data_IF_872260856633
#
_entry.id   IF_872260856633
#
_cell.length_a   1.000
_cell.length_b   1.000
_cell.length_c   1.000
_cell.angle_alpha   90.00
_cell.angle_beta   90.00
_cell.angle_gamma   90.00
#
_symmetry.space_group_name_H-M   'P 1'
#
loop_
_entity.id
_entity.type
_entity.pdbx_description
1 polymer ?
#
# COMPACT_ATOMS: atom_id res chain seq x y z
N UNK A 1 -4.42 -4.84 12.07
CA UNK A 1 -3.56 -5.56 10.91
C UNK A 1 -4.69 -6.81 10.25
N UNK A 2 -4.81 -7.70 9.50
CA UNK A 2 -5.77 -8.83 9.45
C UNK A 2 -5.09 -9.98 9.98
N UNK A 3 -6.17 -11.17 10.63
CA UNK A 3 -5.49 -11.83 10.95
C UNK A 3 -4.78 -12.94 10.41
N UNK A 4 -3.81 -13.92 10.72
CA UNK A 4 -2.70 -14.37 9.76
C UNK A 4 -2.99 -15.89 9.51
N UNK A 5 -4.91 -16.00 10.23
CA UNK A 5 -5.75 -17.20 9.25
C UNK A 5 -6.12 -16.22 8.20
N UNK A 6 -6.26 -15.53 7.62
CA UNK A 6 -6.83 -14.69 6.58
C UNK A 6 -5.64 -14.73 5.25
N UNK A 7 -4.56 -14.92 5.66
CA UNK A 7 -3.44 -15.45 4.36
C UNK A 7 -3.69 -16.32 4.00
N UNK A 8 -4.57 -16.51 3.42
CA UNK A 8 -4.61 -17.22 2.02
C UNK A 8 -3.98 -17.31 0.54
N UNK A 9 -3.04 -18.28 0.77
CA UNK A 9 -1.75 -18.04 -0.14
C UNK A 9 -2.54 -19.25 -1.62
N UNK A 10 -3.37 -19.88 -1.25
CA UNK A 10 -4.37 -20.44 -2.45
C UNK A 10 -4.95 -19.85 -2.86
N UNK A 11 -5.97 -18.38 -2.43
CA UNK A 11 -7.04 -18.14 -3.02
C UNK A 11 -6.94 -17.44 -4.11
N UNK A 12 -7.75 -17.64 -5.28
CA UNK A 12 -8.07 -16.45 -6.53
C UNK A 12 -8.72 -15.11 -6.43
N UNK A 13 -8.76 -14.69 -4.77
CA UNK A 13 -8.72 -13.57 -4.54
C UNK A 13 -8.29 -13.01 -3.72
N UNK A 14 -6.64 -13.02 -3.89
CA UNK A 14 -5.89 -12.44 -3.20
C UNK A 14 -6.02 -11.09 -3.05
N UNK A 15 -6.62 -10.41 -4.28
CA UNK A 15 -6.84 -8.95 -3.88
C UNK A 15 -7.42 -8.53 -2.54
N UNK A 16 -8.74 -8.96 -1.97
CA UNK A 16 -8.95 -8.96 -0.89
C UNK A 16 -8.53 -8.42 0.32
N UNK A 17 -7.11 -9.00 0.81
CA UNK A 17 -6.67 -8.89 1.86
C UNK A 17 -5.65 -7.14 1.34
N UNK A 18 -5.76 -6.88 0.31
CA UNK A 18 -4.85 -5.30 -0.18
C UNK A 18 -6.67 -4.34 0.16
N UNK A 19 -7.88 -4.73 -0.23
CA UNK A 19 -8.76 -4.21 0.00
C UNK A 19 -9.44 -3.97 1.35
N UNK A 20 -9.37 -5.09 2.01
CA UNK A 20 -9.47 -5.13 3.64
C UNK A 20 -8.46 -3.67 4.34
N UNK A 21 -7.51 -3.25 4.08
CA UNK A 21 -5.90 -2.56 4.21
C UNK A 21 -7.21 -1.54 3.77
N UNK A 22 -7.23 -1.34 2.63
CA UNK A 22 -7.67 0.12 2.13
C UNK A 22 -9.06 1.14 2.83
N UNK A 23 -9.59 -0.22 2.84
CA UNK A 23 -11.16 0.12 3.80
C UNK A 23 -10.99 0.12 5.23
N UNK A 24 -10.07 -0.59 5.64
CA UNK A 24 -9.60 -0.06 7.31
C UNK A 24 -9.41 0.99 7.32
N UNK A 25 -7.87 1.54 6.29
CA UNK A 25 -7.45 2.94 6.32
C UNK A 25 -8.98 3.83 6.16
N UNK A 26 -9.55 3.88 5.22
CA UNK A 26 -11.02 4.56 4.99
C UNK A 26 -11.78 4.99 6.18
N UNK A 27 -12.17 3.60 6.59
CA UNK A 27 -12.88 3.87 7.97
C UNK A 27 -12.72 4.57 9.23
N UNK A 28 -10.86 4.29 9.75
CA UNK A 28 -9.97 4.47 10.47
C UNK A 28 -10.40 6.22 10.22
N UNK A 29 -9.81 7.19 9.28
CA UNK A 29 -10.08 8.30 8.98
C UNK A 29 -10.95 9.30 9.07
N UNK A 30 -12.29 8.04 8.30
CA UNK A 30 -14.07 8.79 8.75
C UNK A 30 -14.46 8.68 10.17
N UNK A 31 -13.59 8.06 11.00
CA UNK A 31 -14.24 7.55 12.21
C UNK A 31 -13.44 8.84 12.98
N UNK A 32 -12.09 9.23 12.38
CA UNK A 32 -11.30 10.44 13.41
C UNK A 32 -11.41 11.46 13.18
N UNK A 33 -12.47 12.12 11.99
CA UNK A 33 -13.37 13.24 12.32
C UNK A 33 -13.77 13.58 13.12
N UNK A 34 -14.79 12.57 13.79
CA UNK A 34 -15.43 12.98 14.88
C UNK A 34 -14.99 12.54 16.17
N UNK A 35 -13.63 11.89 16.28
CA UNK A 35 -13.43 11.70 17.72
C UNK A 35 -12.28 12.71 18.06
N UNK A 36 -12.78 13.53 19.13
CA UNK A 36 -11.34 14.55 19.23
C UNK A 36 -10.57 13.97 20.12
N UNK A 37 -10.39 12.81 20.41
CA UNK A 37 -9.19 12.09 20.90
C UNK A 37 -8.10 11.54 20.40
N UNK A 38 -8.93 10.93 19.22
CA UNK A 38 -8.32 10.91 17.96
C UNK A 38 -7.73 11.73 17.23
N UNK A 39 -8.67 12.85 16.93
CA UNK A 39 -7.85 13.86 16.64
C UNK A 39 -6.66 14.75 16.99
N UNK A 40 -6.88 15.24 18.31
CA UNK A 40 -5.60 15.43 19.24
C UNK A 40 -4.29 14.70 19.04
N UNK A 41 -4.48 13.17 18.90
CA UNK A 41 -3.49 12.22 18.57
C UNK A 41 -2.80 12.47 17.21
N UNK A 42 -3.45 12.72 16.26
CA UNK A 42 -3.60 12.73 15.05
C UNK A 42 -2.61 14.12 14.32
N UNK A 43 -3.34 15.17 15.27
CA UNK A 43 -2.80 16.33 14.90
C UNK A 43 -1.22 16.88 15.54
N UNK A 44 -0.76 15.52 15.96
CA UNK A 44 0.69 15.09 16.33
C UNK A 44 1.74 15.48 15.61
N UNK A 45 2.94 16.12 15.49
CA UNK A 45 3.45 16.22 14.88
C UNK A 45 4.81 14.55 14.62
N UNK A 46 5.04 13.76 13.46
CA UNK A 46 5.75 12.76 12.82
C UNK A 46 4.62 12.03 13.26
N UNK A 47 3.53 11.59 12.73
CA UNK A 47 2.92 10.01 12.60
C UNK A 47 3.35 9.66 11.29
N UNK A 48 3.53 8.38 11.47
CA UNK A 48 4.03 7.11 10.85
C UNK A 48 2.88 5.86 10.56
N UNK A 49 2.38 5.80 9.19
CA UNK A 49 1.49 5.05 8.59
C UNK A 49 2.02 4.00 8.22
N UNK A 50 1.88 2.63 8.31
CA UNK A 50 2.71 1.56 7.79
C UNK A 50 1.70 0.78 7.12
N UNK A 51 1.13 0.61 5.58
CA UNK A 51 0.64 -0.72 5.08
C UNK A 51 1.34 -1.16 4.41
N UNK A 52 0.96 -2.68 4.57
CA UNK A 52 1.62 -3.74 4.27
C UNK A 52 0.04 -4.62 3.51
N UNK A 53 0.56 -4.48 1.74
CA UNK A 53 -0.59 -4.86 0.92
C UNK A 53 0.42 -6.35 0.30
N UNK A 54 -0.34 -7.64 0.47
CA UNK A 54 -0.09 -8.96 0.47
C UNK A 54 -0.48 -9.60 -0.93
N UNK A 55 -1.65 -9.18 -1.59
CA UNK A 55 -2.07 -9.32 -2.70
C UNK A 55 -1.50 -10.02 -4.39
N UNK A 56 -0.85 -9.30 -4.45
CA UNK A 56 0.53 -9.14 -5.23
C UNK A 56 1.35 -10.34 -4.98
N UNK A 57 1.52 -10.91 -3.94
CA UNK A 57 2.89 -11.40 -4.00
C UNK A 57 2.00 -13.21 -4.06
N UNK A 58 1.13 -13.37 -2.46
CA UNK A 58 0.17 -14.62 -3.06
C UNK A 58 -0.57 -14.57 -4.37
N UNK A 59 -0.82 -14.00 -5.43
CA UNK A 59 -1.35 -14.01 -6.44
C UNK A 59 -0.01 -14.30 -7.72
N UNK A 60 1.09 -13.53 -7.52
CA UNK A 60 2.17 -14.04 -8.30
C UNK A 60 2.95 -15.51 -7.71
N UNK A 61 2.17 -16.27 -6.82
CA UNK A 61 2.87 -17.11 -6.76
C UNK A 61 2.00 -17.93 -6.73
N UNK A 62 0.39 -17.99 -7.17
CA UNK A 62 -0.76 -18.72 -7.96
C UNK A 62 -0.76 -18.55 -8.81
N UNK A 63 -1.02 -17.29 -10.08
CA UNK A 63 -1.71 -17.41 -10.99
C UNK A 63 -0.03 -16.53 -11.89
N UNK A 64 1.05 -16.31 -11.44
CA UNK A 64 1.90 -15.98 -12.27
C UNK A 64 2.05 -14.51 -12.58
N UNK A 65 2.74 -13.50 -12.61
CA UNK A 65 3.06 -11.96 -12.95
C UNK A 65 2.36 -11.67 -14.05
N UNK A 66 2.33 -12.03 -14.89
CA UNK A 66 1.75 -12.27 -16.56
C UNK A 66 0.15 -12.69 -16.75
N UNK A 67 -0.23 -13.00 -15.74
CA UNK A 67 -1.65 -13.47 -15.37
C UNK A 67 -2.61 -12.23 -14.91
N UNK A 68 -3.68 -12.71 -15.60
CA UNK A 68 -4.69 -11.55 -15.78
C UNK A 68 -5.60 -11.50 -14.68
N UNK A 69 -5.47 -12.07 -13.40
CA UNK A 69 -5.60 -12.06 -12.47
C UNK A 69 -4.42 -11.38 -11.35
N UNK A 70 -3.49 -11.83 -11.39
CA UNK A 70 -2.06 -10.65 -11.51
C UNK A 70 -2.39 -9.06 -11.96
N UNK A 71 -1.99 -8.97 -12.92
CA UNK A 71 -2.43 -7.53 -13.57
C UNK A 71 -4.16 -6.98 -13.19
N UNK A 72 -5.00 -7.26 -12.64
CA UNK A 72 -6.11 -6.69 -12.18
C UNK A 72 -6.15 -6.61 -10.60
N UNK A 73 -5.29 -7.10 -10.20
CA UNK A 73 -4.86 -6.94 -8.77
C UNK A 73 -3.88 -5.94 -8.46
N UNK A 74 -2.81 -5.49 -9.42
CA UNK A 74 -2.34 -4.49 -9.72
C UNK A 74 -3.55 -2.99 -10.13
N UNK A 75 -4.32 -3.39 -10.99
CA UNK A 75 -4.90 -2.21 -10.69
C UNK A 75 -6.05 -1.77 -9.64
N UNK A 76 -6.00 -2.88 -8.62
CA UNK A 76 -7.03 -2.89 -7.14
C UNK A 76 -5.69 -2.07 -6.45
N UNK A 77 -4.48 -2.42 -6.01
CA UNK A 77 -3.87 -1.99 -5.77
C UNK A 77 -3.40 -0.32 -6.11
N UNK A 78 -3.54 0.40 -7.00
CA UNK A 78 -3.16 1.45 -7.64
C UNK A 78 -4.31 2.43 -7.34
N UNK A 79 -5.81 1.85 -7.34
CA UNK A 79 -7.10 2.48 -7.09
C UNK A 79 -6.97 2.68 -5.73
N UNK A 80 -6.46 1.59 -4.77
CA UNK A 80 -6.51 1.70 -3.43
C UNK A 80 -5.40 2.94 -2.90
N UNK A 81 -4.33 2.74 -3.76
CA UNK A 81 -3.26 4.00 -3.32
C UNK A 81 -4.05 5.18 -3.31
N UNK A 82 -4.73 5.37 -4.34
CA UNK A 82 -5.43 6.67 -4.76
C UNK A 82 -6.36 7.41 -3.84
N UNK A 83 -7.17 6.03 -3.59
CA UNK A 83 -8.25 6.69 -2.40
C UNK A 83 -7.75 7.19 -1.00
N UNK A 84 -6.31 6.07 -0.66
CA UNK A 84 -5.97 6.29 0.74
C UNK A 84 -5.03 7.27 0.92
N UNK A 85 -5.11 8.43 -0.76
CA UNK A 85 -3.92 9.33 -0.57
C UNK A 85 -5.18 10.43 -0.31
N UNK A 86 -6.08 10.56 -1.12
CA UNK A 86 -7.10 11.34 -0.53
C UNK A 86 -7.46 11.03 0.32
N UNK A 87 -7.80 10.21 1.08
CA UNK A 87 -8.04 10.49 2.39
C UNK A 87 -7.93 10.61 3.63
N UNK A 88 -6.23 10.17 3.50
CA UNK A 88 -5.48 11.15 4.39
C UNK A 88 -5.43 12.56 3.81
N UNK A 89 -5.11 12.88 2.73
CA UNK A 89 -4.91 14.27 2.19
C UNK A 89 -5.99 15.31 2.94
N UNK A 90 -7.40 14.67 2.70
CA UNK A 90 -8.48 15.52 2.92
C UNK A 90 -8.57 15.30 4.84
N UNK A 91 -8.31 14.75 5.07
CA UNK A 91 -7.95 14.91 6.41
C UNK A 91 -6.85 15.77 7.55
N UNK A 92 -5.72 15.69 6.77
CA UNK A 92 -4.99 16.65 7.25
C UNK A 92 -4.98 17.75 7.09
N UNK A 93 -5.42 18.32 5.50
CA UNK A 93 -5.50 18.79 4.72
C UNK A 93 -4.09 20.26 4.77
N UNK A 94 -3.23 20.15 4.91
CA UNK A 94 -1.69 20.77 5.42
C UNK A 94 -0.94 20.28 4.42
N UNK A 95 -1.07 19.84 3.49
CA UNK A 95 0.40 19.27 2.03
C UNK A 95 1.63 19.22 3.03
N UNK A 96 1.29 18.55 4.13
CA UNK A 96 2.68 18.14 5.39
C UNK A 96 3.21 16.40 5.09
N UNK A 97 2.31 15.70 3.94
CA UNK A 97 2.28 13.91 4.57
C UNK A 97 3.13 14.01 2.59
N UNK A 98 4.52 13.31 3.49
CA UNK A 98 5.37 12.27 2.72
C UNK A 98 5.09 11.30 1.86
N UNK A 99 4.99 10.38 1.19
CA UNK A 99 4.60 8.75 0.71
C UNK A 99 5.74 8.05 0.63
N UNK A 100 5.83 7.11 0.63
CA UNK A 100 6.82 6.41 0.78
C UNK A 100 5.92 4.43 -0.29
N UNK A 101 6.26 4.66 -1.42
CA UNK A 101 5.92 3.02 -1.95
C UNK A 101 7.18 2.13 -1.98
N UNK A 102 7.30 1.09 -1.75
CA UNK A 102 8.50 0.29 -1.89
C UNK A 102 7.86 -1.45 -2.08
N UNK A 103 8.75 -2.39 -1.77
CA UNK A 103 8.26 -3.72 -2.11
C UNK A 103 9.60 -4.11 -0.82
N UNK A 104 9.15 -5.30 -0.60
CA UNK A 104 10.43 -6.13 0.19
C UNK A 104 11.10 -6.96 -0.17
N UNK A 105 10.69 -7.44 -1.96
CA UNK A 105 11.08 -8.19 -2.74
C UNK A 105 10.95 -7.85 -3.97
N UNK A 106 11.10 -8.61 -4.65
CA UNK A 106 10.87 -8.46 -6.72
C UNK A 106 10.42 -9.50 -6.56
N UNK A 107 10.21 -10.32 -8.15
CA UNK A 107 9.59 -11.14 -8.13
C UNK A 107 10.04 -12.16 -9.63
N UNK A 108 10.51 -13.17 -10.09
CA UNK A 108 10.59 -13.83 -11.41
C UNK A 108 9.10 -13.76 -11.77
N UNK A 109 9.28 -13.93 -13.19
CA UNK A 109 8.02 -14.45 -14.13
C UNK A 109 7.35 -15.67 -13.71
N UNK A 110 8.35 -16.59 -12.95
CA UNK A 110 7.63 -17.73 -12.28
C UNK A 110 6.98 -17.63 -11.61
N UNK A 111 6.68 -16.40 -10.29
CA UNK A 111 6.37 -15.92 -9.09
C UNK A 111 6.55 -16.28 -8.10
N UNK A 112 8.20 -16.58 -8.12
CA UNK A 112 9.29 -17.22 -7.76
C UNK A 112 10.13 -15.80 -7.08
N UNK A 113 10.45 -15.77 -5.88
CA UNK A 113 11.18 -14.93 -5.17
C UNK A 113 12.48 -15.94 -3.59
N UNK A 114 12.94 -15.27 -3.46
CA UNK A 114 14.63 -15.87 -2.55
C UNK A 114 15.41 -16.61 -2.76
N UNK A 115 15.99 -16.60 -4.30
CA UNK A 115 16.52 -17.15 -4.39
C UNK A 115 18.27 -16.35 -4.89
N UNK A 116 17.62 -14.87 -4.79
CA UNK A 116 18.63 -13.44 -4.71
C UNK A 116 18.73 -13.52 -6.47
N UNK A 117 18.44 -13.65 -7.48
CA UNK A 117 18.63 -13.20 -8.69
C UNK A 117 17.93 -11.42 -8.96
N UNK A 118 18.40 -11.23 -10.06
CA UNK A 118 18.17 -9.43 -10.11
C UNK A 118 16.42 -9.30 -10.20
N UNK A 119 16.13 -9.84 -10.57
CA UNK A 119 14.38 -9.78 -10.91
C UNK A 119 13.80 -10.37 -9.45
N UNK A 120 14.18 -10.99 -8.56
CA UNK A 120 13.45 -11.31 -7.25
C UNK A 120 14.36 -9.84 -5.73
N UNK A 121 15.37 -9.29 -6.36
CA UNK A 121 15.94 -8.30 -5.34
C UNK A 121 15.90 -6.72 -5.78
N UNK A 122 15.68 -6.55 -7.22
CA UNK A 122 15.26 -5.07 -7.81
C UNK A 122 13.82 -4.66 -7.65
N UNK A 123 13.68 -3.91 -6.62
CA UNK A 123 12.36 -3.46 -6.23
C UNK A 123 12.05 -2.06 -6.52
N UNK A 124 10.84 -1.33 -6.46
CA UNK A 124 10.81 -0.13 -6.89
C UNK A 124 10.73 0.68 -5.34
N UNK A 125 11.25 1.94 -5.28
CA UNK A 125 11.05 3.37 -4.42
C UNK A 125 10.56 3.79 -4.99
N UNK A 126 9.77 4.62 -4.64
CA UNK A 126 9.02 6.22 -5.21
C UNK A 126 8.91 6.89 -3.70
N UNK A 127 9.49 8.06 -4.01
CA UNK A 127 9.21 9.08 -2.81
C UNK A 127 8.05 10.30 -3.88
N UNK A 128 7.09 10.40 -2.62
CA UNK A 128 5.92 11.49 -3.39
C UNK A 128 5.75 12.62 -2.01
N UNK A 129 6.01 14.07 -2.56
CA UNK A 129 5.55 14.87 -1.27
C UNK A 129 5.11 16.24 -2.21
N UNK A 130 4.39 17.12 -1.43
CA UNK A 130 4.04 17.78 -1.67
C UNK A 130 4.02 18.87 -0.69
N UNK A 131 4.76 19.78 -0.61
CA UNK A 131 5.50 20.53 -1.79
C UNK A 131 6.81 19.79 -1.64
N UNK A 132 7.27 18.96 -3.27
CA UNK A 132 8.97 18.70 -3.39
C UNK A 132 9.83 18.68 -1.97
N UNK A 133 10.16 17.26 -2.04
CA UNK A 133 11.66 17.74 -0.48
C UNK A 133 12.84 17.99 -1.14
N UNK A 134 12.69 17.83 -2.34
CA UNK A 134 14.05 18.75 -3.11
C UNK A 134 13.61 19.94 -3.88
N UNK A 135 13.94 21.11 -3.88
CA UNK A 135 13.54 21.58 -4.53
C UNK A 135 13.98 21.53 -6.02
N UNK A 136 13.56 21.98 -7.21
CA UNK A 136 13.36 21.79 -8.34
C UNK A 136 14.38 22.76 -8.75
N UNK A 137 16.04 22.40 -9.05
CA UNK A 137 17.29 23.35 -9.28
C UNK A 137 16.79 23.69 -10.83
N UNK A 138 16.27 24.84 -10.73
CA UNK A 138 16.42 25.62 -12.16
C UNK A 138 16.80 26.81 -11.76
#
# INVERSE_FOLDING_TARGET
MYDENDEDFSSNEAYKLDEWVFNHVEAFFNKAKNDSNLWKSLSTDRNVFFLHLLGLDTNGHGNKPHSKEYVENIAVVDRGIERTQRVINDYFNDHATAWIFTADHGMTDWGSHGAGSDEEVFIVLQLVSDPPLFPSRF
#
